data_IF_073991492976
#
_entry.id   IF_073991492976
#
_cell.length_a   1.000
_cell.length_b   1.000
_cell.length_c   1.000
_cell.angle_alpha   90.00
_cell.angle_beta   90.00
_cell.angle_gamma   90.00
#
_symmetry.space_group_name_H-M   'P 1'
#
loop_
_entity.id
_entity.type
_entity.pdbx_description
1 polymer ?
#
# COMPACT_ATOMS: atom_id res chain seq x y z
N UNK A 1 26.53 -5.58 2.79
CA UNK A 1 26.12 -5.46 4.08
C UNK A 1 25.61 -4.18 4.68
N UNK A 2 24.70 -4.03 5.60
CA UNK A 2 23.81 -2.91 5.84
C UNK A 2 24.29 -2.27 6.91
N UNK A 3 24.56 -0.68 6.61
CA UNK A 3 24.97 -0.13 7.61
C UNK A 3 23.75 0.62 8.39
N UNK A 4 23.82 0.00 9.36
CA UNK A 4 22.80 0.55 10.41
C UNK A 4 22.88 2.20 11.27
N UNK A 5 24.44 2.17 11.18
CA UNK A 5 24.37 3.37 11.62
C UNK A 5 24.38 5.03 11.20
N UNK A 6 23.96 4.29 9.22
CA UNK A 6 23.72 5.69 8.62
C UNK A 6 22.21 6.32 9.34
N UNK A 7 21.35 5.01 9.71
CA UNK A 7 20.02 5.73 10.12
C UNK A 7 19.71 6.49 11.15
N UNK A 8 21.09 6.47 12.04
CA UNK A 8 20.89 7.46 13.20
C UNK A 8 22.07 8.79 12.73
N UNK A 9 22.82 9.03 11.78
CA UNK A 9 23.18 10.02 11.21
C UNK A 9 22.15 10.65 9.84
N UNK A 10 22.04 11.72 10.28
CA UNK A 10 20.73 12.58 9.55
C UNK A 10 22.13 13.36 8.76
N UNK A 11 23.37 13.70 8.42
CA UNK A 11 23.85 13.99 7.27
C UNK A 11 24.29 13.42 6.65
N UNK A 12 24.84 12.01 6.99
CA UNK A 12 25.29 10.92 6.13
C UNK A 12 23.93 10.18 5.24
N UNK A 13 22.64 9.96 5.74
CA UNK A 13 21.69 9.92 4.86
C UNK A 13 21.25 10.88 4.09
N UNK A 14 21.27 12.09 4.27
CA UNK A 14 21.02 13.11 2.97
C UNK A 14 21.81 12.85 2.26
N UNK A 15 23.05 12.56 2.20
CA UNK A 15 24.19 12.66 1.43
C UNK A 15 24.16 11.25 0.83
N UNK A 16 23.67 10.24 1.20
CA UNK A 16 22.76 8.91 0.93
C UNK A 16 21.34 8.77 -0.09
N UNK A 17 20.43 10.31 0.04
CA UNK A 17 19.44 10.22 -0.26
C UNK A 17 19.28 11.49 -1.86
N UNK A 18 20.34 11.07 -2.67
CA UNK A 18 20.65 12.02 -4.05
C UNK A 18 19.66 12.00 -4.64
N UNK A 19 18.43 11.42 -4.88
CA UNK A 19 17.01 11.47 -5.48
C UNK A 19 16.14 11.57 -4.81
N UNK A 20 15.67 11.93 -3.46
CA UNK A 20 15.31 12.91 -2.93
C UNK A 20 13.72 11.70 -2.50
N UNK A 21 14.34 10.46 -2.53
CA UNK A 21 13.17 9.79 -1.94
C UNK A 21 12.47 9.56 -1.04
N UNK A 22 13.24 10.32 -0.25
CA UNK A 22 12.32 10.21 1.54
C UNK A 22 11.85 11.42 1.23
N UNK A 23 11.73 12.91 0.78
CA UNK A 23 11.03 13.88 0.71
C UNK A 23 9.71 13.19 -0.68
N UNK A 24 10.02 12.87 -1.18
CA UNK A 24 9.18 11.98 -1.95
C UNK A 24 7.57 11.54 -1.29
N UNK A 25 8.10 10.07 -0.61
CA UNK A 25 7.71 9.28 -0.12
C UNK A 25 6.74 10.01 1.38
N UNK A 26 7.40 11.59 1.79
CA UNK A 26 6.51 12.51 2.55
C UNK A 26 5.49 13.47 2.08
N UNK A 27 5.74 13.28 0.65
CA UNK A 27 4.54 14.42 -0.11
C UNK A 27 3.62 13.26 -0.13
N UNK A 28 3.23 12.49 0.72
CA UNK A 28 2.39 11.15 0.81
C UNK A 28 0.63 12.23 0.86
N UNK A 29 0.59 12.86 1.74
CA UNK A 29 -0.68 13.55 2.70
C UNK A 29 -0.43 15.04 1.54
N UNK A 30 -0.02 15.60 0.89
CA UNK A 30 0.37 16.76 0.01
C UNK A 30 -0.82 15.99 -1.62
N UNK A 31 -0.11 14.64 -1.49
CA UNK A 31 -0.95 13.95 -3.03
C UNK A 31 -2.75 13.78 -2.61
N UNK A 32 -2.60 13.16 -1.24
CA UNK A 32 -3.88 12.71 -1.30
C UNK A 32 -4.83 14.35 -1.34
N UNK A 33 -4.49 15.29 -0.98
CA UNK A 33 -5.24 16.83 -0.36
C UNK A 33 -5.37 17.10 -2.13
N UNK A 34 -4.21 16.81 -2.83
CA UNK A 34 -3.89 17.67 -4.55
C UNK A 34 -5.17 16.88 -5.40
N UNK A 35 -5.40 15.23 -4.78
CA UNK A 35 -6.52 14.58 -5.53
C UNK A 35 -7.56 14.95 -5.03
N UNK A 36 -8.19 14.81 -4.22
CA UNK A 36 -9.26 15.42 -3.37
C UNK A 36 -9.52 17.33 -4.25
N UNK A 37 -8.77 17.85 -4.22
CA UNK A 37 -9.09 19.61 -4.73
C UNK A 37 -9.01 18.80 -6.76
N UNK A 38 -8.56 18.39 -6.92
CA UNK A 38 -8.59 18.00 -8.42
C UNK A 38 -10.18 16.93 -8.76
N UNK A 39 -10.56 16.56 -7.60
CA UNK A 39 -11.87 15.66 -7.77
C UNK A 39 -13.19 16.65 -8.02
N UNK A 40 -12.82 17.55 -7.01
CA UNK A 40 -13.65 18.32 -6.10
C UNK A 40 -14.15 19.21 -7.78
N UNK A 41 -12.60 19.87 -8.51
CA UNK A 41 -13.23 20.41 -9.48
C UNK A 41 -13.13 20.11 -10.67
N UNK A 42 -13.37 18.48 -10.98
CA UNK A 42 -13.77 17.86 -12.06
C UNK A 42 -15.33 17.35 -11.49
N UNK A 43 -16.02 18.01 -10.60
CA UNK A 43 -17.07 17.36 -10.18
C UNK A 43 -16.96 16.00 -9.86
N UNK A 44 -16.26 15.03 -9.12
CA UNK A 44 -16.30 13.66 -9.26
C UNK A 44 -17.48 13.36 -8.37
N UNK A 45 -18.32 13.61 -7.25
CA UNK A 45 -19.31 13.78 -6.23
C UNK A 45 -20.70 13.37 -6.94
N UNK A 46 -20.75 14.93 -8.05
CA UNK A 46 -22.21 14.83 -8.82
C UNK A 46 -21.88 13.53 -10.01
N UNK A 47 -21.34 13.32 -10.73
CA UNK A 47 -20.60 12.31 -11.91
C UNK A 47 -21.25 11.15 -10.99
N UNK A 48 -20.23 10.85 -10.23
CA UNK A 48 -20.34 9.42 -8.82
C UNK A 48 -21.78 9.42 -8.01
N UNK A 49 -22.47 9.93 -8.52
CA UNK A 49 -23.73 10.29 -7.45
C UNK A 49 -24.92 9.02 -7.00
N UNK A 50 -25.14 8.03 -8.25
CA UNK A 50 -25.69 7.26 -8.30
C UNK A 50 -25.14 5.51 -8.29
N UNK A 51 -25.52 4.86 -7.16
CA UNK A 51 -25.20 3.30 -6.81
C UNK A 51 -25.05 2.68 -8.51
N UNK A 52 -23.91 2.14 -8.78
CA UNK A 52 -23.77 1.51 -10.08
C UNK A 52 -24.49 -0.06 -9.91
N UNK A 53 -24.19 -0.64 -11.05
CA UNK A 53 -25.01 -2.40 -11.41
C UNK A 53 -23.53 -3.02 -10.97
N UNK A 54 -22.10 -2.56 -11.01
CA UNK A 54 -21.02 -2.80 -11.15
C UNK A 54 -19.89 -2.15 -11.04
N UNK A 55 -18.83 -2.27 -9.87
CA UNK A 55 -17.70 -1.30 -9.77
C UNK A 55 -16.29 -2.17 -10.58
N UNK A 56 -15.45 -1.66 -11.63
CA UNK A 56 -14.50 -2.67 -12.01
C UNK A 56 -13.10 -1.57 -12.23
N UNK A 57 -12.25 -2.03 -11.15
CA UNK A 57 -11.51 -2.03 -10.64
C UNK A 57 -10.22 -2.60 -11.93
N UNK A 58 -9.28 -1.60 -12.84
CA UNK A 58 -8.87 -2.12 -14.12
C UNK A 58 -7.26 -1.67 -13.40
N UNK A 59 -6.74 -2.59 -13.53
CA UNK A 59 -5.32 -3.00 -13.30
C UNK A 59 -4.22 -3.28 -14.02
N UNK A 60 -3.23 -2.55 -13.97
CA UNK A 60 -1.69 -2.31 -14.59
C UNK A 60 -0.94 -2.73 -14.06
N UNK A 61 0.10 -2.90 -14.46
CA UNK A 61 1.34 -2.77 -13.71
C UNK A 61 1.70 -1.67 -13.30
N UNK A 62 2.19 -1.77 -11.42
CA UNK A 62 2.55 -0.73 -10.57
C UNK A 62 1.86 -0.67 -9.83
N UNK A 63 1.21 0.53 -8.80
CA UNK A 63 0.47 0.37 -7.51
C UNK A 63 -0.70 0.56 -8.12
N UNK A 64 -1.64 0.07 -9.31
CA UNK A 64 -3.05 -0.13 -9.30
C UNK A 64 -3.31 -1.15 -8.78
N UNK A 65 -2.64 -2.36 -8.37
CA UNK A 65 -2.47 -3.85 -8.48
C UNK A 65 -2.54 -3.96 -6.81
N UNK A 66 -1.94 -2.90 -6.38
CA UNK A 66 -1.72 -2.57 -4.77
C UNK A 66 -2.59 -1.99 -4.05
N UNK A 67 -3.46 -0.70 -4.77
CA UNK A 67 -4.87 0.07 -4.60
C UNK A 67 -6.29 -0.45 -4.92
N UNK A 68 -5.82 -2.07 -5.85
CA UNK A 68 -7.32 -2.34 -6.34
C UNK A 68 -7.29 -3.59 -4.94
N UNK A 69 -6.28 -4.15 -4.61
CA UNK A 69 -6.71 -5.36 -3.62
C UNK A 69 -6.89 -4.96 -2.66
N UNK A 70 -5.85 -3.53 -1.72
CA UNK A 70 -6.82 -2.75 -0.59
C UNK A 70 -8.35 -2.04 -0.40
N UNK A 71 -8.57 -1.45 -2.16
CA UNK A 71 -9.78 -1.18 -2.17
C UNK A 71 -11.01 -2.28 -1.72
N UNK A 72 -10.45 -3.32 -2.44
CA UNK A 72 -11.45 -4.42 -2.29
C UNK A 72 -11.52 -5.34 -1.26
N UNK A 73 -10.50 -5.11 -0.20
CA UNK A 73 -10.25 -5.47 1.27
C UNK A 73 -11.36 -4.11 1.79
N UNK A 74 -11.23 -3.06 1.77
CA UNK A 74 -11.76 -2.57 2.54
C UNK A 74 -13.55 -2.77 1.98
N UNK A 75 -13.86 -2.56 0.96
CA UNK A 75 -15.17 -2.83 0.52
C UNK A 75 -16.14 -4.37 1.23
N UNK A 76 -15.19 -5.46 1.07
CA UNK A 76 -15.33 -6.77 2.15
C UNK A 76 -16.45 -7.19 1.65
N UNK A 77 -16.63 -8.34 2.15
CA UNK A 77 -17.57 -9.15 1.83
C UNK A 77 -19.19 -8.68 1.72
N UNK A 78 -19.83 -7.49 2.61
CA UNK A 78 -20.81 -6.72 2.88
C UNK A 78 -20.87 -5.06 1.65
N UNK A 79 -19.88 -5.55 0.30
CA UNK A 79 -20.15 -4.91 -0.56
C UNK A 79 -21.39 -4.88 -1.16
N UNK A 80 -22.40 -3.76 -1.43
CA UNK A 80 -23.69 -3.58 -2.27
C UNK A 80 -23.93 -4.07 -3.27
N UNK A 81 -22.53 -3.81 -4.21
CA UNK A 81 -22.35 -4.36 -5.44
C UNK A 81 -21.46 -5.05 -5.78
N UNK A 82 -21.14 -5.71 -6.60
CA UNK A 82 -20.56 -6.47 -7.36
C UNK A 82 -19.03 -5.46 -7.57
N UNK A 83 -18.05 -6.43 -7.21
CA UNK A 83 -16.66 -5.32 -7.56
C UNK A 83 -15.80 -6.53 -8.57
N UNK A 84 -15.31 -6.06 -9.50
CA UNK A 84 -14.43 -6.69 -10.47
C UNK A 84 -13.07 -6.28 -10.78
N UNK A 85 -12.50 -6.75 -10.63
CA UNK A 85 -10.61 -6.46 -10.83
C UNK A 85 -10.73 -7.53 -12.13
N UNK A 86 -10.03 -6.64 -12.84
CA UNK A 86 -9.58 -7.07 -14.52
C UNK A 86 -8.62 -6.39 -15.08
N UNK A 87 -7.59 -6.96 -15.85
CA UNK A 87 -6.69 -6.32 -16.49
C UNK A 87 -7.22 -5.60 -17.86
N UNK A 88 -7.69 -5.63 -18.00
CA UNK A 88 -8.67 -4.83 -19.25
C UNK A 88 -10.41 -4.31 -18.99
N UNK A 89 -10.93 -3.57 -19.60
CA UNK A 89 -12.55 -3.64 -19.18
C UNK A 89 -13.16 -4.50 -20.31
N UNK A 90 -14.03 -5.23 -18.64
CA UNK A 90 -14.91 -6.05 -19.45
C UNK A 90 -16.01 -6.33 -20.44
N UNK A 91 -16.28 -6.90 -21.10
CA UNK A 91 -17.17 -6.80 -22.58
C UNK A 91 -18.36 -6.15 -22.54
N UNK A 92 -19.01 -6.92 -21.21
CA UNK A 92 -20.41 -6.74 -20.76
C UNK A 92 -20.56 -5.15 -19.56
N UNK A 93 -19.38 -4.42 -19.89
CA UNK A 93 -19.54 -2.61 -19.12
C UNK A 93 -20.41 -2.05 -20.03
N UNK A 94 -20.72 -1.40 -18.94
CA UNK A 94 -21.92 -0.34 -20.06
C UNK A 94 -22.08 0.93 -18.70
N UNK A 95 -23.09 1.43 -19.40
CA UNK A 95 -23.68 3.10 -19.03
C UNK A 95 -24.18 2.71 -17.65
N UNK A 96 -24.34 1.50 -16.59
CA UNK A 96 -24.72 1.88 -15.79
C UNK A 96 -23.39 1.21 -14.23
N UNK A 97 -22.25 0.78 -15.01
CA UNK A 97 -21.24 0.40 -14.37
C UNK A 97 -20.20 1.55 -14.07
N UNK A 98 -19.32 1.69 -13.26
CA UNK A 98 -18.73 2.47 -12.96
C UNK A 98 -17.25 1.83 -13.44
N UNK A 99 -15.81 2.51 -13.71
CA UNK A 99 -14.65 1.59 -14.05
C UNK A 99 -14.00 2.98 -13.31
N UNK A 100 -12.59 2.40 -12.64
CA UNK A 100 -11.57 3.16 -11.85
C UNK A 100 -10.35 2.48 -12.38
N UNK A 101 -9.42 3.30 -12.65
CA UNK A 101 -7.91 3.06 -13.21
C UNK A 101 -7.16 4.28 -12.73
N UNK A 102 -6.08 3.41 -12.90
CA UNK A 102 -4.65 3.69 -12.05
C UNK A 102 -3.78 3.93 -13.26
N UNK A 103 -2.59 4.51 -13.87
CA UNK A 103 -1.25 4.56 -13.77
C UNK A 103 -0.38 5.61 -14.05
N UNK A 104 1.27 5.66 -14.04
CA UNK A 104 2.08 6.11 -13.96
C UNK A 104 2.40 5.98 -15.49
N UNK A 105 2.33 5.19 -15.84
CA UNK A 105 2.60 5.02 -17.61
C UNK A 105 2.00 5.59 -18.46
N UNK A 106 2.06 7.05 -19.13
CA UNK A 106 1.25 7.72 -20.11
C UNK A 106 0.84 6.71 -21.57
N UNK A 107 1.89 5.29 -21.66
CA UNK A 107 2.17 4.83 -22.67
C UNK A 107 1.43 3.77 -23.02
N UNK A 108 0.79 3.04 -21.54
CA UNK A 108 0.13 2.20 -21.63
C UNK A 108 -0.99 2.02 -22.71
N UNK A 109 -0.74 1.47 -23.99
CA UNK A 109 -2.27 1.26 -25.07
C UNK A 109 -3.28 0.26 -25.11
N UNK A 110 -2.91 -0.68 -24.03
CA UNK A 110 -4.17 -1.94 -24.15
C UNK A 110 -4.65 -1.41 -22.40
N UNK A 111 -4.22 0.05 -22.00
CA UNK A 111 -4.95 0.18 -20.79
C UNK A 111 -6.08 1.93 -21.87
N UNK A 112 -5.35 2.22 -22.49
CA UNK A 112 -5.88 3.81 -23.60
C UNK A 112 -6.78 2.58 -24.61
N UNK A 113 -6.41 1.36 -24.77
CA UNK A 113 -7.69 0.35 -25.81
C UNK A 113 -9.12 -0.01 -24.65
N UNK A 114 -8.58 0.27 -23.31
CA UNK A 114 -9.78 0.03 -22.42
C UNK A 114 -10.47 0.92 -21.60
N UNK A 115 -10.12 1.86 -21.72
CA UNK A 115 -10.66 3.25 -21.44
C UNK A 115 -11.84 3.65 -22.04
N UNK A 116 -11.03 3.58 -23.82
CA UNK A 116 -11.85 3.85 -24.95
C UNK A 116 -13.53 2.94 -25.04
N UNK A 117 -13.16 1.40 -24.23
CA UNK A 117 -13.73 0.54 -24.62
C UNK A 117 -14.78 0.89 -23.60
N UNK A 118 -14.52 1.33 -22.49
CA UNK A 118 -15.47 2.04 -21.45
C UNK A 118 -16.72 2.76 -21.85
N UNK A 119 -15.88 4.35 -22.33
CA UNK A 119 -16.66 5.28 -22.84
C UNK A 119 -17.61 5.15 -23.77
N UNK A 120 -16.81 4.47 -24.67
CA UNK A 120 -17.67 4.08 -25.45
C UNK A 120 -19.10 3.43 -25.61
N UNK A 121 -19.16 2.66 -24.52
CA UNK A 121 -19.93 1.75 -23.83
C UNK A 121 -20.97 2.80 -22.43
N UNK A 122 -20.72 3.88 -22.68
CA UNK A 122 -21.04 5.07 -21.52
C UNK A 122 -21.15 4.98 -20.09
N UNK A 123 -20.33 3.81 -20.13
CA UNK A 123 -19.64 4.05 -18.48
C UNK A 123 -19.05 4.68 -17.64
N UNK A 124 -19.52 5.44 -16.99
CA UNK A 124 -18.50 6.27 -15.64
C UNK A 124 -17.34 5.80 -15.10
N UNK A 125 -16.51 6.58 -15.93
CA UNK A 125 -15.05 6.00 -15.56
C UNK A 125 -13.93 6.95 -15.31
N UNK A 126 -13.45 6.99 -13.94
CA UNK A 126 -11.95 8.18 -13.50
C UNK A 126 -11.12 7.25 -13.37
N UNK A 127 -9.94 8.03 -14.37
CA UNK A 127 -8.74 7.41 -14.17
C UNK A 127 -7.61 8.55 -13.48
N UNK A 128 -6.69 8.04 -12.64
CA UNK A 128 -5.72 8.72 -11.91
C UNK A 128 -4.44 8.75 -13.25
N UNK A 129 -4.06 9.33 -14.26
CA UNK A 129 -3.47 8.82 -14.82
C UNK A 129 -2.53 10.29 -15.41
N UNK A 130 -1.34 10.09 -16.04
CA UNK A 130 -0.41 11.58 -16.99
C UNK A 130 -1.84 12.06 -17.43
N UNK A 131 -1.75 13.51 -18.11
CA UNK A 131 -2.27 14.22 -18.87
C UNK A 131 -2.08 14.23 -20.12
N UNK A 132 -0.94 13.20 -20.59
CA UNK A 132 -0.76 12.96 -22.33
C UNK A 132 -0.63 11.88 -22.26
N UNK A 133 -0.49 11.61 -23.66
CA UNK A 133 -0.02 10.17 -24.01
C UNK A 133 -1.76 9.65 -24.87
N UNK A 134 -1.49 8.08 -25.00
CA UNK A 134 -2.55 7.85 -25.64
C UNK A 134 -4.15 7.38 -24.82
N UNK A 135 -3.43 7.44 -23.73
CA UNK A 135 -4.25 6.80 -22.31
C UNK A 135 -5.61 8.42 -22.39
N UNK A 136 -4.72 9.61 -21.67
CA UNK A 136 -5.21 10.75 -21.80
C UNK A 136 -6.22 11.00 -23.04
N UNK A 137 -5.66 10.69 -24.38
CA UNK A 137 -6.50 11.12 -25.64
C UNK A 137 -7.95 9.87 -25.37
N UNK A 138 -7.83 8.63 -24.89
CA UNK A 138 -8.90 7.88 -24.92
C UNK A 138 -9.99 8.41 -23.58
N UNK A 139 -9.57 9.24 -22.91
CA UNK A 139 -10.24 9.73 -21.92
C UNK A 139 -10.73 10.93 -22.16
N UNK A 140 -10.33 11.38 -23.09
CA UNK A 140 -10.73 13.12 -23.70
C UNK A 140 -12.39 13.17 -23.56
N UNK A 141 -12.70 14.19 -22.95
CA UNK A 141 -14.43 14.85 -22.78
C UNK A 141 -15.12 13.69 -22.32
N UNK A 142 -14.51 12.44 -22.33
CA UNK A 142 -15.50 11.50 -21.45
C UNK A 142 -15.36 10.39 -20.64
N UNK A 143 -14.22 10.23 -19.60
CA UNK A 143 -13.80 10.11 -18.78
C UNK A 143 -12.90 11.29 -17.77
N UNK A 144 -13.17 10.84 -16.53
CA UNK A 144 -12.47 11.85 -15.23
C UNK A 144 -11.31 11.48 -15.41
N UNK A 145 -10.40 12.14 -15.59
CA UNK A 145 -9.03 12.53 -15.91
C UNK A 145 -8.34 13.57 -14.67
N UNK A 146 -7.30 12.62 -13.68
CA UNK A 146 -6.93 13.40 -12.57
C UNK A 146 -5.64 12.96 -12.82
N UNK A 147 -4.61 13.86 -13.57
CA UNK A 147 -3.48 14.25 -13.35
C UNK A 147 -2.96 14.10 -12.19
N UNK A 148 -1.45 13.85 -11.97
CA UNK A 148 -0.75 14.46 -10.94
C UNK A 148 -0.03 15.84 -10.72
N UNK A 149 -0.65 16.90 -9.81
CA UNK A 149 -0.22 18.02 -9.55
C UNK A 149 0.48 17.89 -8.54
N UNK A 150 1.08 17.23 -7.65
CA UNK A 150 2.17 16.79 -6.76
C UNK A 150 3.14 15.94 -7.65
N UNK A 151 4.54 16.79 -7.91
CA UNK A 151 5.56 16.40 -8.80
C UNK A 151 6.57 15.52 -7.86
N UNK A 152 6.38 14.13 -7.86
CA UNK A 152 7.00 13.17 -6.93
C UNK A 152 7.63 11.91 -8.08
N UNK A 153 8.46 11.48 -8.02
CA UNK A 153 9.21 10.41 -8.72
C UNK A 153 8.43 8.50 -9.45
N UNK A 154 8.49 8.34 -10.11
CA UNK A 154 7.55 7.24 -10.11
C UNK A 154 7.87 5.95 -9.05
N UNK A 155 6.68 5.63 -8.67
CA UNK A 155 7.23 4.71 -7.66
C UNK A 155 6.53 5.29 -6.27
N UNK A 156 5.78 6.25 -6.09
CA UNK A 156 4.97 6.96 -4.97
C UNK A 156 3.73 7.21 -5.50
N UNK A 157 2.73 6.57 -6.45
CA UNK A 157 1.30 7.16 -6.57
C UNK A 157 0.16 6.28 -6.00
N UNK A 158 0.82 5.35 -4.89
CA UNK A 158 -0.24 4.92 -4.18
C UNK A 158 -1.14 5.85 -3.49
N UNK A 159 -0.86 6.86 -2.56
CA UNK A 159 -1.86 7.87 -2.05
C UNK A 159 -2.71 8.34 -2.90
N UNK A 160 -2.15 8.69 -3.99
CA UNK A 160 -3.19 9.46 -5.45
C UNK A 160 -4.10 8.66 -5.28
N UNK A 161 -3.87 7.58 -5.64
CA UNK A 161 -4.26 6.10 -6.63
C UNK A 161 -5.69 5.87 -5.44
N UNK A 162 -5.34 5.34 -4.47
CA UNK A 162 -6.05 5.09 -3.30
C UNK A 162 -6.92 6.50 -2.89
N UNK A 163 -6.61 7.72 -3.17
CA UNK A 163 -7.69 8.92 -2.14
C UNK A 163 -8.64 8.79 -3.28
N UNK A 164 -8.35 8.84 -4.84
CA UNK A 164 -9.11 9.11 -5.70
C UNK A 164 -9.97 8.05 -5.64
N UNK A 165 -9.89 6.92 -5.55
CA UNK A 165 -10.72 5.38 -5.54
C UNK A 165 -11.66 5.71 -4.21
N UNK A 166 -11.17 5.69 -3.15
CA UNK A 166 -11.67 5.94 -1.98
C UNK A 166 -13.26 7.20 -2.07
N UNK A 167 -13.22 8.49 -3.32
CA UNK A 167 -13.64 9.27 -3.38
C UNK A 167 -14.73 9.28 -4.08
N UNK A 168 -14.41 8.50 -5.28
CA UNK A 168 -15.65 7.56 -6.22
C UNK A 168 -16.61 6.65 -4.95
N UNK A 169 -16.20 5.55 -4.33
CA UNK A 169 -16.74 4.81 -3.83
C UNK A 169 -17.58 5.62 -2.38
N UNK A 170 -17.06 6.81 -2.03
CA UNK A 170 -17.81 7.30 -0.71
C UNK A 170 -18.59 8.24 -1.28
N UNK A 171 -18.77 8.65 -2.57
CA UNK A 171 -19.90 9.52 -3.65
C UNK A 171 -20.95 8.15 -3.64
N UNK A 172 -20.49 7.33 -4.12
CA UNK A 172 -21.38 6.14 -4.31
C UNK A 172 -22.14 5.26 -3.25
N UNK A 173 -21.80 5.68 -2.23
CA UNK A 173 -22.09 5.16 -0.86
C UNK A 173 -22.08 3.80 -0.56
N UNK A 174 -20.67 3.30 -0.84
CA UNK A 174 -20.05 1.99 -1.00
C UNK A 174 -18.94 2.35 0.07
N UNK A 175 -18.37 2.94 0.31
CA UNK A 175 -17.86 2.99 1.54
C UNK A 175 -17.68 4.05 2.27
N UNK A 176 -17.10 4.44 3.58
CA UNK A 176 -17.33 5.75 4.20
C UNK A 176 -15.37 5.91 4.41
N UNK A 177 -15.32 6.39 3.81
CA UNK A 177 -13.73 7.13 3.70
C UNK A 177 -13.75 9.01 3.94
N UNK A 178 -12.80 8.89 4.75
CA UNK A 178 -12.03 10.96 5.06
C UNK A 178 -11.02 11.24 4.27
N UNK A 179 -10.89 11.23 3.19
CA UNK A 179 -9.68 11.76 2.52
C UNK A 179 -8.74 12.73 3.35
N UNK A 180 -9.96 13.99 3.70
CA UNK A 180 -8.77 15.05 4.57
C UNK A 180 -8.37 14.47 5.85
N UNK A 181 -8.94 13.48 6.54
CA UNK A 181 -8.32 13.11 7.73
C UNK A 181 -6.90 12.03 7.20
N UNK A 182 -6.97 10.90 5.99
CA UNK A 182 -5.98 10.49 5.71
C UNK A 182 -4.93 11.14 5.13
N UNK A 183 -5.32 12.00 4.70
CA UNK A 183 -3.62 13.18 4.18
C UNK A 183 -3.25 13.78 5.79
N UNK A 184 -4.29 14.03 6.64
CA UNK A 184 -3.48 14.75 8.13
C UNK A 184 -2.90 13.39 8.79
N UNK A 185 -3.15 12.64 8.97
CA UNK A 185 -2.90 11.17 8.85
C UNK A 185 -1.39 10.78 8.68
N UNK A 186 -1.05 11.12 7.23
CA UNK A 186 -0.22 10.41 6.35
C UNK A 186 1.11 11.70 6.79
N UNK A 187 0.62 12.72 7.02
CA UNK A 187 1.60 13.99 6.85
C UNK A 187 2.19 13.87 8.49
N UNK A 188 1.21 13.45 9.82
CA UNK A 188 1.98 13.05 10.92
C UNK A 188 2.34 11.93 11.08
N UNK A 189 2.66 10.85 10.34
CA UNK A 189 2.99 9.91 9.53
C UNK A 189 4.48 10.23 9.40
N UNK A 190 4.58 11.03 8.08
CA UNK A 190 5.52 11.63 7.51
C UNK A 190 6.61 11.95 8.40
N UNK A 191 6.08 13.29 9.39
CA UNK A 191 6.64 13.66 10.65
C UNK A 191 7.26 12.88 11.54
N UNK A 192 6.33 12.03 12.30
CA UNK A 192 6.93 11.29 12.41
C UNK A 192 8.03 10.39 12.77
N UNK A 193 8.18 10.08 10.93
CA UNK A 193 9.19 9.31 10.09
C UNK A 193 10.31 9.88 10.07
N UNK A 194 10.17 11.27 10.15
CA UNK A 194 11.83 12.17 9.26
C UNK A 194 12.71 11.66 9.79
N UNK A 195 13.96 12.24 8.94
CA UNK A 195 15.05 11.66 9.04
C UNK A 195 16.35 12.32 10.23
N UNK A 196 15.46 13.14 10.66
CA UNK A 196 16.26 13.51 11.94
C UNK A 196 15.72 13.05 13.11
N UNK A 197 14.59 12.04 13.24
CA UNK A 197 14.61 11.13 14.56
C UNK A 197 15.70 10.35 14.60
N UNK A 198 15.75 9.58 15.58
CA UNK A 198 16.84 8.10 15.96
C UNK A 198 15.34 7.27 15.73
N UNK A 199 16.13 5.99 15.48
CA UNK A 199 15.77 5.32 15.23
C UNK A 199 14.82 4.69 16.06
N UNK A 200 14.98 4.59 17.49
CA UNK A 200 13.95 4.10 18.52
C UNK A 200 12.48 4.72 18.67
N UNK A 201 12.78 6.14 18.01
CA UNK A 201 11.48 6.95 18.17
C UNK A 201 10.85 6.80 16.57
N UNK A 202 11.61 7.01 15.75
CA UNK A 202 10.60 6.57 14.04
C UNK A 202 10.72 5.01 13.80
N UNK A 203 8.97 5.16 13.45
CA UNK A 203 8.52 3.91 13.31
C UNK A 203 8.73 3.24 12.15
N UNK A 204 9.38 4.17 10.92
CA UNK A 204 9.88 3.23 9.52
C UNK A 204 11.40 2.74 9.83
N UNK A 205 12.18 3.34 10.31
CA UNK A 205 13.56 3.12 10.63
C UNK A 205 13.62 1.59 11.86
N UNK A 206 12.67 1.57 12.59
CA UNK A 206 12.20 0.57 13.45
C UNK A 206 12.04 -0.30 13.18
N UNK A 207 11.06 -0.28 11.88
CA UNK A 207 10.75 -1.21 10.95
C UNK A 207 11.77 -1.86 10.00
N UNK A 208 12.06 -0.74 9.54
CA UNK A 208 13.99 -0.99 8.60
C UNK A 208 14.79 -1.84 9.23
N UNK A 209 15.36 -1.95 10.81
CA UNK A 209 16.07 -2.42 11.38
C UNK A 209 15.63 -3.84 11.65
N UNK A 210 14.06 -4.23 11.87
CA UNK A 210 13.44 -5.33 12.77
C UNK A 210 13.33 -6.15 11.35
N UNK A 211 13.23 -5.85 10.05
CA UNK A 211 13.13 -6.76 9.02
C UNK A 211 14.96 -6.72 8.31
N UNK A 212 15.71 -6.13 8.94
CA UNK A 212 16.79 -6.06 7.92
C UNK A 212 18.11 -7.62 8.03
N UNK A 213 18.31 -8.14 7.36
CA UNK A 213 19.11 -9.12 6.93
C UNK A 213 18.35 -10.51 7.60
N UNK A 214 17.15 -10.38 7.58
CA UNK A 214 15.73 -11.19 7.52
C UNK A 214 15.00 -11.37 6.50
N UNK A 215 14.48 -12.77 6.56
CA UNK A 215 13.20 -13.03 5.41
C UNK A 215 11.91 -12.30 6.60
N UNK A 216 11.12 -11.16 5.81
CA UNK A 216 9.90 -10.69 6.38
C UNK A 216 8.88 -11.74 5.90
N UNK A 217 8.22 -11.87 7.00
CA UNK A 217 6.80 -12.64 6.82
C UNK A 217 5.38 -12.00 7.31
N UNK A 218 5.14 -11.16 5.96
CA UNK A 218 4.27 -10.28 5.99
C UNK A 218 2.60 -11.07 6.40
N UNK A 219 2.15 -10.97 7.82
CA UNK A 219 1.03 -12.11 7.71
C UNK A 219 0.06 -11.02 8.57
N UNK A 220 -1.45 -11.10 7.71
CA UNK A 220 -1.96 -10.05 7.61
C UNK A 220 -3.32 -10.80 8.58
N UNK A 221 -4.02 -10.50 9.33
CA UNK A 221 -4.57 -10.67 10.57
C UNK A 221 -6.62 -10.31 10.29
N UNK A 222 -6.34 -9.64 9.26
CA UNK A 222 -7.30 -9.12 8.21
C UNK A 222 -7.26 -9.39 6.94
N UNK A 223 -8.18 -9.04 5.98
CA UNK A 223 -8.04 -8.58 4.41
C UNK A 223 -7.47 -7.72 3.99
N UNK A 224 -7.60 -6.40 4.78
CA UNK A 224 -7.05 -5.63 4.74
C UNK A 224 -5.57 -4.89 5.13
N UNK A 225 -5.45 -5.83 5.69
CA UNK A 225 -3.91 -5.60 6.29
C UNK A 225 -3.11 -6.36 5.47
N UNK A 226 -3.54 -7.43 5.28
CA UNK A 226 -3.00 -8.53 4.23
C UNK A 226 -2.68 -8.06 3.26
N UNK A 227 -3.83 -6.82 2.32
CA UNK A 227 -3.58 -6.09 1.16
C UNK A 227 -2.31 -5.61 1.37
N UNK A 228 -2.58 -4.82 1.92
CA UNK A 228 -1.15 -3.91 2.85
C UNK A 228 0.13 -4.37 2.62
N UNK A 229 -0.23 -5.88 3.26
CA UNK A 229 1.36 -6.49 3.16
C UNK A 229 2.02 -6.32 1.96
N UNK A 230 1.06 -6.94 0.78
CA UNK A 230 1.31 -7.09 -0.18
C UNK A 230 1.86 -5.73 -1.26
N UNK A 231 1.65 -4.87 -0.69
CA UNK A 231 1.80 -3.79 -1.11
C UNK A 231 3.54 -3.48 -0.42
N UNK A 232 3.56 -3.93 0.92
CA UNK A 232 4.86 -3.51 1.60
C UNK A 232 6.04 -4.44 1.50
N UNK A 233 5.14 -5.76 1.02
CA UNK A 233 6.34 -6.79 0.09
C UNK A 233 7.29 -6.25 -1.54
N UNK A 234 5.88 -5.74 -1.80
CA UNK A 234 6.24 -5.22 -3.15
C UNK A 234 7.68 -3.67 -2.83
N UNK A 235 7.24 -2.97 -2.15
CA UNK A 235 8.04 -2.00 -2.01
C UNK A 235 9.26 -2.26 -1.20
N UNK A 236 9.38 -3.07 -0.16
CA UNK A 236 10.30 -3.67 -0.11
C UNK A 236 11.25 -4.31 -1.20
N UNK A 237 11.02 -5.10 -2.14
CA UNK A 237 11.19 -5.67 -3.29
C UNK A 237 11.89 -4.30 -3.98
N UNK A 238 11.02 -3.35 -4.44
CA UNK A 238 11.31 -2.26 -5.72
C UNK A 238 12.40 -1.52 -4.91
N UNK A 239 12.49 -1.01 -3.66
CA UNK A 239 13.70 -0.20 -2.92
C UNK A 239 14.69 -0.84 -2.34
N UNK A 240 14.28 -1.59 -1.36
CA UNK A 240 15.50 -2.49 -0.93
C UNK A 240 16.08 -3.93 -1.57
N UNK A 241 15.48 -4.73 -2.34
CA UNK A 241 15.73 -5.92 -2.45
C UNK A 241 15.30 -6.82 -2.02
N UNK A 242 14.26 -6.95 -1.08
CA UNK A 242 13.72 -7.77 0.04
C UNK A 242 12.56 -8.29 -0.56
N UNK A 243 12.90 -9.57 -0.63
CA UNK A 243 11.83 -10.70 -0.54
C UNK A 243 10.89 -11.25 0.45
N UNK A 244 9.88 -10.83 0.61
CA UNK A 244 8.75 -11.12 1.72
C UNK A 244 7.87 -12.46 1.18
N UNK A 245 7.60 -13.34 2.33
CA UNK A 245 6.07 -14.22 2.56
C UNK A 245 5.51 -13.22 2.59
N UNK A 246 4.34 -13.47 2.03
CA UNK A 246 2.45 -12.85 2.15
C UNK A 246 1.05 -13.37 2.16
N UNK A 247 0.65 -13.13 3.63
CA UNK A 247 -0.95 -14.27 3.52
C UNK A 247 -1.55 -13.85 4.60
N UNK A 248 -2.49 -13.97 4.84
CA UNK A 248 -3.44 -13.79 5.55
C UNK A 248 -2.79 -15.27 6.98
N UNK A 249 -3.03 -14.65 7.53
CA UNK A 249 -2.85 -15.57 8.89
C UNK A 249 -3.31 -16.99 8.76
N UNK A 250 -4.47 -17.28 8.55
CA UNK A 250 -5.32 -18.48 8.44
C UNK A 250 -4.76 -19.03 6.92
N UNK A 251 -4.33 -18.59 6.21
CA UNK A 251 -3.78 -18.90 4.71
C UNK A 251 -2.54 -18.93 5.47
N UNK A 252 -1.54 -18.21 6.00
CA UNK A 252 -0.34 -18.76 6.70
C UNK A 252 -0.14 -20.41 6.98
N UNK A 253 -0.72 -20.76 7.81
CA UNK A 253 -1.16 -21.60 8.59
C UNK A 253 -1.41 -23.18 7.32
N UNK A 254 -1.56 -22.88 6.16
CA UNK A 254 -1.65 -24.00 5.57
C UNK A 254 -0.08 -24.31 4.93
N UNK A 255 0.98 -23.64 5.53
CA UNK A 255 2.21 -23.07 5.41
C UNK A 255 3.18 -23.73 6.19
N UNK A 256 2.77 -25.38 6.48
CA UNK A 256 3.77 -25.98 7.77
C UNK A 256 5.03 -25.70 7.85
N UNK A 257 5.78 -25.66 7.11
CA UNK A 257 6.95 -25.79 7.19
C UNK A 257 7.41 -24.61 7.37
N UNK A 258 7.19 -23.82 6.68
CA UNK A 258 7.19 -22.25 6.85
C UNK A 258 6.65 -21.48 8.30
N UNK A 259 5.51 -22.13 8.59
CA UNK A 259 4.97 -21.70 10.21
C UNK A 259 5.63 -22.11 11.28
N UNK A 260 6.16 -23.38 10.85
CA UNK A 260 7.10 -24.03 12.28
C UNK A 260 8.54 -23.19 12.00
N UNK A 261 9.12 -22.78 10.84
CA UNK A 261 10.33 -21.75 11.24
C UNK A 261 9.66 -20.58 11.93
N UNK A 262 8.35 -19.67 11.57
CA UNK A 262 7.89 -18.45 12.30
C UNK A 262 7.46 -18.86 13.78
N UNK A 263 7.41 -19.79 14.17
CA UNK A 263 7.35 -20.72 15.88
C UNK A 263 8.39 -20.63 16.37
N UNK A 264 9.17 -21.19 15.98
CA UNK A 264 10.94 -21.21 16.10
C UNK A 264 11.83 -19.99 16.30
N UNK A 265 11.37 -18.99 15.23
CA UNK A 265 12.13 -17.52 15.29
C UNK A 265 11.62 -16.62 16.30
N UNK A 266 10.23 -17.41 16.93
CA UNK A 266 9.26 -16.24 18.00
C UNK A 266 9.68 -16.73 18.86
N UNK A 267 9.74 -17.67 19.46
CA UNK A 267 10.04 -18.75 20.81
C UNK A 267 11.13 -18.23 21.74
N UNK A 268 11.71 -17.66 20.95
CA UNK A 268 13.19 -16.95 21.25
C UNK A 268 14.05 -18.11 20.78
N UNK A 269 15.37 -17.95 20.43
CA UNK A 269 16.94 -18.67 20.71
C UNK A 269 16.65 -19.69 21.74
N UNK A 270 16.64 -20.78 21.50
CA UNK A 270 17.13 -21.76 22.65
C UNK A 270 18.29 -21.46 23.26
N UNK A 271 18.61 -20.71 24.38
CA UNK A 271 20.10 -20.33 24.85
C UNK A 271 21.03 -21.45 25.08
N UNK A 272 20.79 -22.45 24.43
CA UNK A 272 21.86 -23.19 24.59
C UNK A 272 21.65 -24.46 23.37
N UNK A 273 21.17 -24.09 22.55
CA UNK A 273 21.16 -24.61 20.77
C UNK A 273 22.84 -23.99 20.84
N UNK A 274 23.35 -25.25 20.02
CA UNK A 274 24.79 -24.86 19.21
C UNK A 274 24.43 -24.51 18.03
N UNK A 275 25.32 -23.28 17.96
CA UNK A 275 25.11 -22.58 16.77
C UNK A 275 25.80 -23.38 15.39
N UNK A 276 26.41 -24.78 15.90
CA UNK A 276 26.97 -25.37 14.80
C UNK A 276 25.88 -26.31 14.25
N UNK A 277 24.64 -26.79 14.80
CA UNK A 277 23.52 -27.93 14.55
C UNK A 277 22.51 -26.80 13.49
N UNK A 278 22.46 -26.03 13.07
CA UNK A 278 21.85 -25.21 11.72
C UNK A 278 22.68 -24.35 10.70
N UNK A 279 23.06 -25.23 9.71
CA UNK A 279 23.45 -23.92 8.92
C UNK A 279 22.04 -22.98 7.93
N UNK A 280 21.92 -21.70 8.74
CA UNK A 280 20.98 -21.08 7.95
C UNK A 280 19.32 -21.08 8.84
N UNK A 281 19.25 -21.56 10.16
CA UNK A 281 18.29 -21.19 10.72
C UNK A 281 17.94 -20.28 11.87
N UNK A 282 16.98 -18.99 11.14
CA UNK A 282 16.69 -18.14 12.49
C UNK A 282 16.43 -16.59 11.69
N UNK A 283 16.35 -16.87 10.53
CA UNK A 283 16.51 -15.50 9.98
C UNK A 283 14.80 -15.22 9.55
N UNK A 284 14.06 -15.78 9.86
CA UNK A 284 12.76 -15.12 9.47
C UNK A 284 12.10 -14.18 10.61
N UNK A 285 11.60 -12.97 9.86
CA UNK A 285 11.03 -12.22 11.11
C UNK A 285 9.23 -11.79 10.33
N UNK A 286 8.67 -12.78 11.65
CA UNK A 286 7.06 -12.47 11.53
C UNK A 286 6.64 -10.61 11.83
N UNK A 287 5.79 -10.18 10.72
CA UNK A 287 5.30 -9.08 10.76
C UNK A 287 3.74 -9.54 11.28
N UNK A 288 3.00 -9.15 12.02
CA UNK A 288 1.39 -9.63 12.07
C UNK A 288 0.88 -7.90 11.78
N UNK A 289 0.08 -8.36 10.86
CA UNK A 289 -0.41 -6.76 10.78
C UNK A 289 -1.58 -6.99 10.86
N UNK A 290 -2.22 -5.66 11.75
CA UNK A 290 -3.77 -5.77 12.01
C UNK A 290 -4.35 -4.27 11.37
N UNK A 291 -5.07 -4.18 11.08
CA UNK A 291 -6.28 -2.79 9.97
C UNK A 291 -7.26 -2.39 10.90
N UNK A 292 -8.28 -4.42 10.89
CA UNK A 292 -9.71 -4.22 11.54
C UNK A 292 -9.86 -3.97 12.81
N UNK A 293 -10.57 -3.39 13.30
CA UNK A 293 -10.92 -3.17 15.12
C UNK A 293 -11.85 -4.23 15.50
N UNK A 294 -12.18 -4.25 17.10
CA UNK A 294 -13.61 -4.84 17.26
C UNK A 294 -13.16 -6.24 17.55
N UNK A 295 -14.33 -6.82 18.14
CA UNK A 295 -13.72 -8.53 19.14
C UNK A 295 -13.60 -9.58 18.53
N UNK A 296 -13.68 -9.40 17.25
CA UNK A 296 -13.42 -10.81 16.11
C UNK A 296 -11.79 -10.15 16.13
N UNK A 297 -11.73 -9.26 15.58
CA UNK A 297 -10.71 -8.55 15.11
C UNK A 297 -9.29 -8.77 16.28
N UNK A 298 -9.68 -8.82 17.40
CA UNK A 298 -9.03 -8.62 18.71
C UNK A 298 -9.14 -10.13 19.33
N UNK A 299 -9.63 -10.95 18.76
CA UNK A 299 -9.59 -12.49 19.24
C UNK A 299 -8.69 -13.13 18.32
N UNK A 300 -8.91 -13.21 16.91
CA UNK A 300 -7.78 -13.28 15.89
C UNK A 300 -6.32 -12.89 15.99
N UNK A 301 -6.32 -11.57 16.68
CA UNK A 301 -4.90 -10.90 16.84
C UNK A 301 -4.50 -11.65 18.39
N UNK A 302 -4.96 -11.88 19.38
CA UNK A 302 -4.51 -12.43 20.46
C UNK A 302 -3.99 -13.92 20.08
N UNK A 303 -5.37 -14.52 19.52
CA UNK A 303 -5.10 -16.28 19.40
C UNK A 303 -3.42 -15.88 18.07
N UNK A 304 -3.04 -15.45 17.12
CA UNK A 304 -1.44 -15.22 16.50
C UNK A 304 -0.87 -14.84 17.66
N UNK A 305 -1.17 -13.55 18.25
CA UNK A 305 0.06 -13.52 19.24
C UNK A 305 0.59 -14.95 20.42
N UNK A 306 -0.65 -15.19 20.77
CA UNK A 306 -0.43 -16.81 21.59
C UNK A 306 0.57 -17.47 20.96
N UNK A 307 0.15 -17.58 20.14
CA UNK A 307 1.05 -18.62 18.76
C UNK A 307 2.19 -18.28 18.21
N UNK A 308 2.89 -17.35 18.70
CA UNK A 308 3.90 -16.71 17.89
C UNK A 308 4.47 -15.25 18.85
N UNK A 309 4.33 -15.51 20.23
CA UNK A 309 5.05 -14.32 21.48
C UNK A 309 5.85 -13.58 21.09
N UNK A 310 6.84 -13.85 19.87
CA UNK A 310 7.87 -12.90 19.67
C UNK A 310 7.57 -12.34 18.33
N UNK A 311 6.54 -12.32 17.70
CA UNK A 311 6.25 -11.66 16.46
C UNK A 311 6.18 -10.15 16.80
N UNK A 312 6.46 -9.05 15.47
CA UNK A 312 6.11 -7.94 15.62
C UNK A 312 4.59 -7.72 15.46
N UNK A 313 3.95 -7.09 16.38
CA UNK A 313 2.57 -6.58 15.88
C UNK A 313 2.31 -5.08 15.31
N UNK A 314 2.06 -4.99 14.15
CA UNK A 314 1.60 -3.61 13.64
C UNK A 314 0.33 -3.03 13.50
N UNK A 315 -0.25 -2.24 14.21
CA UNK A 315 -1.55 -2.13 14.68
C UNK A 315 -1.85 -0.45 14.22
N UNK A 316 -2.06 -0.09 13.15
CA UNK A 316 -1.97 1.66 13.26
C UNK A 316 -3.47 2.08 13.88
N UNK A 317 -4.06 0.89 14.31
CA UNK A 317 -5.58 1.87 14.88
C UNK A 317 -5.06 1.95 16.48
N UNK A 318 -3.75 1.54 17.04
CA UNK A 318 -3.54 1.82 18.58
C UNK A 318 -3.39 3.04 18.67
N UNK A 319 -2.61 3.93 17.37
CA UNK A 319 -1.92 4.75 16.89
C UNK A 319 -3.02 5.96 16.75
N UNK A 320 -3.59 5.60 15.78
CA UNK A 320 -4.78 6.79 14.91
C UNK A 320 -6.32 6.40 14.79
N UNK A 321 -7.20 7.53 15.01
CA UNK A 321 -8.44 7.52 15.18
C UNK A 321 -8.59 7.61 13.64
N UNK A 322 -9.98 6.62 13.09
CA UNK A 322 -10.22 7.50 11.69
C UNK A 322 -10.67 5.95 10.87
N UNK A 323 -10.28 4.91 11.48
CA UNK A 323 -10.92 3.89 10.66
C UNK A 323 -9.52 3.18 9.85
N UNK A 324 -10.77 1.95 9.31
CA UNK A 324 -10.05 1.23 7.95
C UNK A 324 -8.93 1.50 7.05
N UNK A 325 -9.54 2.39 6.65
CA UNK A 325 -9.30 3.07 5.68
C UNK A 325 -7.69 3.96 5.92
N UNK A 326 -7.97 4.60 6.96
CA UNK A 326 -6.93 5.64 7.39
C UNK A 326 -5.55 4.88 7.63
N UNK A 327 -5.96 3.50 8.38
CA UNK A 327 -5.06 2.56 9.00
C UNK A 327 -4.22 2.15 7.86
N UNK A 328 -4.93 1.72 6.66
CA UNK A 328 -4.69 0.91 5.52
C UNK A 328 -3.30 2.12 5.42
N UNK A 329 -3.62 3.02 4.67
CA UNK A 329 -2.95 4.39 4.00
C UNK A 329 -1.53 4.47 4.92
N UNK A 330 -1.58 4.66 6.12
CA UNK A 330 -0.55 4.75 6.96
C UNK A 330 0.50 3.69 7.01
N UNK A 331 -0.33 2.50 7.48
CA UNK A 331 0.50 1.11 7.21
C UNK A 331 1.40 0.99 6.08
N UNK A 332 0.42 1.43 5.13
CA UNK A 332 1.16 1.32 3.04
C UNK A 332 2.33 2.42 3.78
N UNK A 333 2.59 3.40 3.89
CA UNK A 333 3.43 4.83 3.88
C UNK A 333 4.21 4.43 5.15
N UNK A 334 3.90 3.88 5.79
CA UNK A 334 5.36 2.99 6.67
C UNK A 334 6.21 2.19 6.11
N UNK A 335 5.45 1.40 5.69
CA UNK A 335 6.19 -0.12 4.81
C UNK A 335 7.21 1.06 3.43
N UNK A 336 6.40 1.94 3.39
CA UNK A 336 7.03 3.04 2.15
C UNK A 336 8.94 3.17 2.52
N UNK A 337 8.72 4.06 3.44
CA UNK A 337 9.96 4.72 4.20
C UNK A 337 10.36 3.67 4.79
N UNK A 338 9.94 2.53 5.55
CA UNK A 338 11.11 1.56 6.01
C UNK A 338 11.91 0.87 4.74
N UNK A 339 10.96 0.84 3.53
CA UNK A 339 11.86 0.24 2.65
C UNK A 339 13.06 1.55 2.26
N UNK A 340 12.70 2.00 1.87
CA UNK A 340 13.59 3.57 1.66
C UNK A 340 14.86 3.70 2.41
N UNK A 341 14.69 3.36 4.07
CA UNK A 341 15.33 3.64 4.94
C UNK A 341 16.04 2.72 4.80
N UNK A 342 15.80 1.38 4.69
CA UNK A 342 16.32 -0.07 4.36
C UNK A 342 17.33 0.33 3.67
N UNK A 343 16.84 0.64 2.16
CA UNK A 343 17.41 0.69 0.48
C UNK A 343 18.76 1.39 1.03
N UNK A 344 18.40 2.57 1.65
CA UNK A 344 19.61 3.52 1.65
C UNK A 344 20.89 2.96 2.46
N UNK A 345 20.70 2.24 3.85
CA UNK A 345 21.53 1.71 4.62
C UNK A 345 21.92 0.25 4.01
N UNK A 346 21.14 -0.14 2.78
CA UNK A 346 22.01 -0.87 2.13
C UNK A 346 22.90 -0.85 0.74
N UNK A 347 22.79 0.36 0.51
CA UNK A 347 22.76 1.26 -0.88
C UNK A 347 22.66 0.58 -1.91
N UNK A 348 21.47 -0.09 -1.62
CA UNK A 348 20.69 -0.75 -2.74
C UNK A 348 19.58 0.21 -3.37
N UNK A 349 19.57 1.09 -3.35
CA UNK A 349 18.65 1.73 -3.30
C UNK A 349 18.94 3.02 -4.67
N UNK A 350 18.13 3.26 -6.08
CA UNK A 350 18.79 3.97 -7.55
C UNK A 350 19.22 2.66 -8.48
N UNK A 351 18.46 1.01 -8.36
CA UNK A 351 18.05 0.97 -9.52
C UNK A 351 17.01 1.55 -10.61
N UNK A 352 17.56 2.22 -11.69
CA UNK A 352 16.74 2.35 -12.41
C UNK A 352 15.54 1.49 -13.02
N UNK A 353 14.21 2.02 -12.37
CA UNK A 353 13.30 0.96 -13.23
C UNK A 353 12.62 1.23 -14.66
N UNK A 354 13.57 1.27 -15.24
CA UNK A 354 13.43 1.03 -16.64
C UNK A 354 14.70 0.90 -17.47
#
# INVERSE_FOLDING_TARGET
MLDDTLLDDPSRLADADTGGWLRAAARAGAQVRSTAEAAAEAGVERIFSERPRAVVLVTRPGHSVAVANVVMALLGPGCSVPVVLADEVPPWVGALDVVLAHTEDPGDRVLAESIDRAVRRGARTLLTAPDSGPIAAAAAGRAVLLPPRIDVPPGFSFPRALAAWLLVLHSLGLLKADVELIADELDREAERDHPMHESFVNPAKSLALRVADRTPLLWGLDEVATSVGMHGAGVLAAFAGVACDVAGYSQALTRPVLHRRAVQGTSGADLFADPDDEPGSGLVRVLLLAVRQGPVADAVRHAAEDALPGADVLEPAVEVAGGDAVSAALLALRFELAALYLGLAAGTLGGNPY
#
